data_IF_619218299755
#
_entry.id   IF_619218299755
#
_cell.length_a   1.000
_cell.length_b   1.000
_cell.length_c   1.000
_cell.angle_alpha   90.00
_cell.angle_beta   90.00
_cell.angle_gamma   90.00
#
_symmetry.space_group_name_H-M   'P 1'
#
loop_
_entity.id
_entity.type
_entity.pdbx_description
1 polymer ?
#
# COMPACT_ATOMS: atom_id res chain seq x y z
N UNK A 1 9.89 26.04 17.96
CA UNK A 1 8.88 25.46 16.95
C UNK A 1 7.95 24.81 17.32
N UNK A 2 7.10 24.66 16.32
CA UNK A 2 5.61 23.61 16.70
C UNK A 2 6.13 22.25 16.52
N UNK A 3 5.25 21.25 17.16
CA UNK A 3 5.50 19.92 16.82
C UNK A 3 5.32 19.90 15.13
N UNK A 4 5.31 18.28 15.11
CA UNK A 4 5.23 17.61 13.70
C UNK A 4 4.91 16.27 13.48
N UNK A 5 4.22 15.41 12.30
CA UNK A 5 4.13 14.23 12.65
C UNK A 5 5.40 14.02 11.77
N UNK A 6 6.24 12.32 11.94
CA UNK A 6 6.82 11.79 10.86
C UNK A 6 5.78 10.41 10.35
N UNK A 7 6.27 10.09 9.35
CA UNK A 7 5.62 9.02 8.51
C UNK A 7 6.30 7.94 7.70
N UNK A 8 6.14 6.87 8.14
CA UNK A 8 6.33 5.90 7.89
C UNK A 8 7.46 5.73 5.85
N UNK A 9 8.72 5.13 6.52
CA UNK A 9 9.57 5.39 5.15
C UNK A 9 9.36 4.30 3.73
N UNK A 10 8.33 3.46 3.93
CA UNK A 10 8.11 2.56 2.89
C UNK A 10 6.48 2.63 2.34
N UNK A 11 5.59 3.33 2.99
CA UNK A 11 4.25 3.55 2.56
C UNK A 11 3.71 5.29 2.85
N UNK A 12 4.49 6.40 3.59
CA UNK A 12 4.23 7.56 3.53
C UNK A 12 2.50 7.63 4.60
N UNK A 13 2.34 6.87 5.16
CA UNK A 13 1.38 6.99 6.03
C UNK A 13 1.58 6.75 7.83
N UNK A 14 0.63 7.69 8.33
CA UNK A 14 0.71 8.12 9.57
C UNK A 14 1.27 6.92 10.35
N UNK A 15 2.22 7.03 11.42
CA UNK A 15 2.92 5.80 12.42
C UNK A 15 1.84 5.71 13.80
N UNK A 16 0.30 5.90 13.21
CA UNK A 16 -0.50 5.77 14.55
C UNK A 16 -2.11 5.58 13.91
N UNK A 17 -2.67 4.45 14.38
CA UNK A 17 -4.30 4.04 13.91
C UNK A 17 -4.81 5.16 14.62
N UNK A 18 -4.58 6.18 15.38
CA UNK A 18 -5.33 7.62 15.39
C UNK A 18 -5.68 8.50 14.15
N UNK A 19 -6.48 8.02 13.27
CA UNK A 19 -7.46 8.82 12.27
C UNK A 19 -8.09 9.37 13.11
N UNK A 20 -8.99 10.31 11.96
CA UNK A 20 -10.01 11.23 12.28
C UNK A 20 -11.73 10.75 11.66
N UNK A 21 -12.47 10.13 12.42
CA UNK A 21 -13.85 9.06 11.62
C UNK A 21 -14.87 10.52 11.54
N UNK A 22 -15.63 10.46 10.40
CA UNK A 22 -17.07 11.54 10.85
C UNK A 22 -17.96 11.33 11.73
N UNK A 23 -18.22 12.47 12.74
CA UNK A 23 -19.27 12.12 13.99
C UNK A 23 -20.64 11.54 13.12
N UNK A 24 -20.63 9.68 13.20
CA UNK A 24 -22.42 9.68 12.65
C UNK A 24 -23.92 10.16 13.50
N UNK A 25 -24.20 11.14 12.47
CA UNK A 25 -25.57 11.83 13.16
C UNK A 25 -26.90 10.85 13.83
N UNK A 26 -26.53 11.26 15.32
CA UNK A 26 -27.20 10.70 16.43
C UNK A 26 -29.20 10.18 15.91
N UNK A 27 -29.11 9.66 15.38
CA UNK A 27 -30.91 9.44 15.11
C UNK A 27 -31.70 9.69 16.45
N UNK A 28 -31.08 10.76 17.42
CA UNK A 28 -31.96 11.14 18.65
C UNK A 28 -32.21 12.38 18.68
N UNK A 29 -31.58 13.84 17.67
CA UNK A 29 -32.23 14.94 17.73
C UNK A 29 -33.41 15.39 17.80
N UNK A 30 -34.37 14.39 17.11
CA UNK A 30 -35.83 14.86 16.98
C UNK A 30 -36.91 14.64 18.18
N UNK A 31 -36.15 14.03 19.39
CA UNK A 31 -37.52 14.28 20.63
C UNK A 31 -36.16 14.44 21.83
N UNK A 32 -36.32 15.76 21.93
CA UNK A 32 -36.02 15.82 23.33
C UNK A 32 -36.22 17.43 23.56
N UNK A 33 -37.50 18.21 23.45
CA UNK A 33 -37.96 19.17 23.70
C UNK A 33 -38.57 19.16 24.99
N UNK A 34 -38.26 19.30 26.30
CA UNK A 34 -38.44 19.79 27.35
C UNK A 34 -37.35 20.13 28.75
N UNK A 35 -36.95 21.39 29.02
CA UNK A 35 -36.79 21.92 29.72
C UNK A 35 -36.23 21.10 30.89
N UNK A 36 -34.61 21.60 31.37
CA UNK A 36 -34.55 22.19 32.39
C UNK A 36 -33.21 22.46 32.86
N UNK A 37 -32.43 24.06 33.18
CA UNK A 37 -31.24 24.77 32.75
C UNK A 37 -30.18 23.75 33.82
N UNK A 38 -29.11 23.63 33.98
CA UNK A 38 -28.29 23.76 34.51
C UNK A 38 -26.82 23.92 34.01
N UNK A 39 -26.02 24.90 34.04
CA UNK A 39 -25.02 25.67 33.63
C UNK A 39 -23.90 25.14 34.31
N UNK A 40 -22.91 24.63 33.64
CA UNK A 40 -21.33 24.43 33.82
C UNK A 40 -20.78 23.59 33.03
N UNK A 41 -19.63 24.58 32.43
CA UNK A 41 -18.48 23.96 31.37
C UNK A 41 -18.67 24.10 29.87
N UNK A 42 -18.29 25.59 29.40
CA UNK A 42 -18.01 25.86 28.55
C UNK A 42 -16.99 24.52 27.75
N UNK A 43 -18.03 23.89 26.54
CA UNK A 43 -16.94 23.18 25.73
C UNK A 43 -16.61 24.55 24.79
N UNK A 44 -15.64 25.13 24.47
CA UNK A 44 -14.99 26.10 23.83
C UNK A 44 -15.36 25.25 22.51
N UNK A 45 -16.52 25.87 21.63
CA UNK A 45 -16.28 25.48 19.89
C UNK A 45 -14.75 26.15 19.47
N UNK A 46 -14.04 25.89 19.28
CA UNK A 46 -12.97 26.21 18.31
C UNK A 46 -13.09 26.15 17.14
N UNK A 47 -12.82 27.48 16.27
CA UNK A 47 -13.49 28.03 15.46
C UNK A 47 -13.14 27.08 14.29
N UNK A 48 -11.97 26.15 14.46
CA UNK A 48 -11.52 25.18 13.65
C UNK A 48 -12.38 23.96 13.08
N UNK A 49 -13.48 23.85 12.68
CA UNK A 49 -14.47 23.01 12.79
C UNK A 49 -13.44 21.98 11.82
N UNK A 50 -13.39 20.78 12.54
CA UNK A 50 -12.69 19.61 12.48
C UNK A 50 -13.42 18.43 11.57
N UNK A 51 -14.62 19.11 11.36
CA UNK A 51 -15.06 18.24 10.10
C UNK A 51 -14.97 18.40 8.62
N UNK A 52 -13.69 18.66 8.14
CA UNK A 52 -12.78 18.99 6.46
C UNK A 52 -12.14 17.34 6.75
N UNK A 53 -11.60 17.28 7.92
CA UNK A 53 -10.58 16.66 7.66
C UNK A 53 -10.99 14.98 8.43
N UNK A 54 -12.03 14.01 8.22
CA UNK A 54 -11.94 12.95 8.66
C UNK A 54 -12.85 12.12 7.91
N UNK A 55 -12.22 11.00 8.17
CA UNK A 55 -12.58 9.84 7.33
C UNK A 55 -13.80 9.39 7.21
N UNK A 56 -14.92 8.80 6.02
CA UNK A 56 -16.51 8.18 5.97
C UNK A 56 -16.35 6.68 6.75
N UNK A 57 -16.91 7.02 8.02
CA UNK A 57 -16.69 5.10 9.35
C UNK A 57 -17.61 4.21 8.40
N UNK A 58 -18.53 4.59 7.48
CA UNK A 58 -19.11 3.70 6.28
C UNK A 58 -18.21 3.39 4.71
N UNK A 59 -17.32 3.68 5.10
CA UNK A 59 -16.41 3.37 3.69
C UNK A 59 -15.23 2.76 4.26
N UNK A 60 -14.83 3.31 5.77
CA UNK A 60 -13.35 2.58 6.10
C UNK A 60 -13.71 2.31 7.94
N UNK A 61 -13.38 1.47 8.54
CA UNK A 61 -13.92 0.82 9.78
C UNK A 61 -12.42 1.34 10.46
N UNK A 62 -12.76 1.30 11.60
CA UNK A 62 -11.29 0.89 13.08
C UNK A 62 -10.33 0.38 12.74
N UNK A 63 -10.96 -1.15 12.60
CA UNK A 63 -10.62 -1.85 12.26
C UNK A 63 -9.20 -2.30 10.84
N UNK A 64 -9.81 -1.80 10.09
CA UNK A 64 -8.73 -1.64 8.50
C UNK A 64 -7.72 -0.61 8.51
N UNK A 65 -7.40 0.42 9.90
CA UNK A 65 -6.52 1.12 9.94
C UNK A 65 -5.75 0.66 11.60
N UNK A 66 -6.09 -0.12 12.13
CA UNK A 66 -5.09 -1.17 13.54
C UNK A 66 -3.76 -0.99 13.15
N UNK A 67 -3.93 -1.50 12.12
CA UNK A 67 -2.45 -1.97 11.21
C UNK A 67 -1.08 -0.47 11.53
N UNK A 68 -1.52 0.72 11.40
CA UNK A 68 -0.73 1.62 11.48
C UNK A 68 -0.09 2.01 12.64
N UNK A 69 -0.74 1.48 13.68
CA UNK A 69 0.37 1.27 15.47
C UNK A 69 1.57 0.36 15.60
N UNK A 70 1.48 -0.67 14.50
CA UNK A 70 2.37 -1.71 14.40
C UNK A 70 3.26 -1.26 14.08
N UNK A 71 4.50 -0.23 14.46
CA UNK A 71 5.40 0.22 13.83
C UNK A 71 6.84 -0.33 14.85
N UNK A 72 8.35 -0.13 13.53
CA UNK A 72 9.37 -0.17 14.19
C UNK A 72 9.88 0.58 13.18
N UNK A 73 11.61 0.63 13.60
CA UNK A 73 12.72 1.81 13.11
C UNK A 73 13.55 0.76 12.87
N UNK A 74 14.29 0.99 11.31
CA UNK A 74 15.61 0.23 10.59
C UNK A 74 16.41 1.57 11.16
N UNK A 75 17.67 1.30 11.57
CA UNK A 75 18.98 2.35 12.17
C UNK A 75 20.04 1.70 12.14
N UNK A 76 21.02 2.34 12.29
CA UNK A 76 22.44 1.84 12.15
C UNK A 76 23.19 1.90 13.45
N UNK A 77 24.59 1.42 13.33
CA UNK A 77 24.92 1.34 15.08
C UNK A 77 26.18 2.68 14.52
N UNK A 78 26.62 3.46 15.20
CA UNK A 78 27.46 4.29 14.57
C UNK A 78 29.26 3.78 15.16
N UNK A 79 29.11 2.98 16.17
CA UNK A 79 30.54 2.33 16.34
C UNK A 79 31.18 1.39 15.23
N UNK A 80 32.64 1.15 15.52
CA UNK A 80 33.55 0.92 14.01
C UNK A 80 33.06 -0.08 13.25
N UNK A 81 31.96 -1.18 13.42
CA UNK A 81 31.60 -1.84 12.19
C UNK A 81 30.50 -1.39 11.41
N UNK A 82 31.05 -0.40 10.53
CA UNK A 82 29.67 0.30 10.03
C UNK A 82 28.67 0.00 8.87
N UNK A 83 29.00 -1.45 9.14
CA UNK A 83 27.83 -1.91 8.41
C UNK A 83 26.96 -2.52 8.99
N UNK A 84 26.78 -2.28 10.41
CA UNK A 84 25.85 -3.22 11.36
C UNK A 84 24.73 -2.48 11.30
N UNK A 85 23.33 -2.49 10.38
CA UNK A 85 22.05 -2.45 10.65
C UNK A 85 20.94 -2.99 11.68
N UNK A 86 19.81 -2.40 12.27
CA UNK A 86 19.86 -3.08 13.28
C UNK A 86 18.11 -2.06 12.96
N UNK A 87 16.49 -3.73 13.08
CA UNK A 87 15.33 -3.10 13.53
C UNK A 87 14.97 -3.37 14.83
N UNK A 88 14.49 -2.45 15.45
CA UNK A 88 13.66 -1.88 16.65
C UNK A 88 13.15 -2.81 16.99
N UNK A 89 12.50 -3.42 18.26
CA UNK A 89 11.52 -3.35 18.80
C UNK A 89 10.07 -2.66 18.49
N UNK A 90 9.01 -3.07 18.93
CA UNK A 90 8.01 -2.43 18.42
C UNK A 90 7.68 -0.85 19.17
N UNK A 91 7.58 -0.04 18.68
CA UNK A 91 7.32 1.30 18.86
C UNK A 91 6.42 2.02 18.46
N UNK A 92 6.40 3.58 18.97
CA UNK A 92 5.11 4.50 18.58
C UNK A 92 5.84 5.99 18.44
N UNK A 93 5.21 6.44 17.70
CA UNK A 93 5.23 7.84 17.20
C UNK A 93 5.01 8.77 18.58
N UNK A 94 6.56 9.48 19.00
CA UNK A 94 5.87 10.30 20.34
C UNK A 94 5.59 11.49 19.42
N UNK A 95 6.63 12.36 19.68
CA UNK A 95 6.21 13.70 18.94
C UNK A 95 7.51 14.11 18.37
N UNK A 96 7.70 15.32 17.74
CA UNK A 96 9.58 16.10 17.19
C UNK A 96 10.33 15.22 17.02
N UNK A 97 9.75 14.50 15.71
CA UNK A 97 10.71 13.08 15.14
C UNK A 97 11.04 12.20 16.00
N UNK A 98 10.51 12.07 17.43
CA UNK A 98 10.90 11.07 18.26
C UNK A 98 10.22 9.76 18.20
N UNK A 99 10.82 8.56 17.71
CA UNK A 99 10.23 7.17 17.82
C UNK A 99 10.26 6.53 18.96
N UNK A 100 9.54 6.09 19.58
CA UNK A 100 9.36 5.37 21.25
C UNK A 100 9.02 4.32 20.97
N UNK A 101 10.27 3.58 22.26
CA UNK A 101 10.17 1.94 22.12
C UNK A 101 9.31 1.41 22.78
N UNK A 102 8.71 0.23 22.69
CA UNK A 102 7.47 0.02 24.42
C UNK A 102 8.47 -0.50 25.46
N UNK A 103 7.57 -0.20 26.27
CA UNK A 103 8.88 -0.80 27.77
C UNK A 103 8.76 -2.44 28.42
N UNK A 104 7.98 -3.24 27.31
CA UNK A 104 7.58 -4.28 27.86
C UNK A 104 8.48 -5.35 28.10
N UNK A 105 8.55 -6.07 29.41
CA UNK A 105 9.76 -7.10 29.40
C UNK A 105 9.42 -8.59 29.03
N UNK A 106 8.34 -8.61 28.60
CA UNK A 106 7.90 -9.94 27.54
C UNK A 106 8.48 -9.44 26.25
N UNK A 107 8.57 -8.73 25.68
CA UNK A 107 8.72 -8.48 24.03
C UNK A 107 10.59 -8.67 24.28
N UNK A 108 11.36 -8.05 25.44
CA UNK A 108 12.83 -8.07 25.51
C UNK A 108 12.86 -9.51 25.13
N UNK A 109 12.23 -10.51 25.67
CA UNK A 109 13.14 -12.08 25.03
C UNK A 109 12.85 -12.99 24.24
N UNK A 110 11.28 -12.49 23.54
CA UNK A 110 11.57 -13.09 21.73
C UNK A 110 12.48 -13.44 20.96
N UNK A 111 12.45 -14.06 20.68
CA UNK A 111 13.32 -14.57 19.59
C UNK A 111 13.30 -13.86 18.09
N UNK A 112 12.06 -13.19 17.76
CA UNK A 112 11.99 -12.22 16.79
C UNK A 112 12.50 -11.26 17.40
N UNK A 113 13.68 -11.00 17.79
CA UNK A 113 14.57 -9.54 18.20
C UNK A 113 15.80 -9.73 17.43
N UNK A 114 16.02 -8.13 16.91
CA UNK A 114 17.06 -8.14 16.40
C UNK A 114 18.68 -8.32 17.22
N UNK A 115 19.13 -9.37 17.50
CA UNK A 115 20.66 -9.11 17.96
C UNK A 115 21.09 -8.29 18.19
N UNK A 116 21.46 -7.06 16.93
CA UNK A 116 21.49 -5.58 16.71
C UNK A 116 21.48 -4.83 17.52
N UNK A 117 20.00 -4.86 17.86
CA UNK A 117 19.28 -4.01 18.72
C UNK A 117 19.85 -2.92 19.69
N UNK A 118 20.13 -2.08 19.87
CA UNK A 118 20.76 -1.18 20.70
C UNK A 118 20.25 -1.16 22.28
N UNK A 119 18.51 -1.43 21.85
CA UNK A 119 17.77 -1.70 23.31
C UNK A 119 17.63 -0.13 24.08
N UNK A 120 17.63 1.09 22.67
CA UNK A 120 16.90 2.09 23.42
C UNK A 120 15.76 2.49 23.57
N UNK A 121 15.45 3.31 24.23
CA UNK A 121 13.98 3.84 24.71
C UNK A 121 13.36 4.36 23.49
N UNK A 122 14.42 5.49 22.97
CA UNK A 122 13.76 6.08 21.80
C UNK A 122 14.92 6.24 20.68
N UNK A 123 14.57 6.77 19.19
CA UNK A 123 15.18 7.15 18.19
C UNK A 123 15.06 8.54 17.63
N UNK A 124 15.40 8.80 16.75
CA UNK A 124 15.13 9.98 16.06
C UNK A 124 15.09 9.93 14.72
N UNK A 125 13.54 10.25 14.08
CA UNK A 125 13.58 9.86 12.56
C UNK A 125 14.20 10.66 11.42
N UNK A 126 14.86 10.41 10.46
CA UNK A 126 14.57 11.15 9.51
C UNK A 126 15.99 12.19 9.38
N UNK A 127 16.31 12.34 11.18
CA UNK A 127 17.43 13.05 11.43
C UNK A 127 18.64 12.36 12.13
N UNK A 128 19.81 12.94 11.82
CA UNK A 128 21.00 12.96 12.35
C UNK A 128 21.57 13.51 13.90
N UNK A 129 21.56 12.84 14.97
CA UNK A 129 21.60 13.55 16.07
C UNK A 129 23.26 13.48 16.76
N UNK A 130 23.56 14.10 17.70
CA UNK A 130 24.92 13.96 18.20
C UNK A 130 25.27 12.54 18.68
N UNK A 131 24.29 11.72 19.05
CA UNK A 131 24.91 10.75 19.44
C UNK A 131 23.70 9.16 18.58
N UNK A 132 23.37 9.36 17.56
CA UNK A 132 22.46 8.52 17.07
C UNK A 132 22.45 8.78 15.82
N UNK A 133 22.55 8.01 14.59
CA UNK A 133 22.29 7.86 13.42
C UNK A 133 20.37 8.03 12.76
N UNK A 134 20.24 8.39 11.48
CA UNK A 134 19.16 8.66 11.27
C UNK A 134 18.22 7.51 11.71
N UNK A 135 17.60 7.56 12.08
CA UNK A 135 16.29 6.35 11.90
C UNK A 135 15.12 6.16 11.16
N UNK A 136 14.63 5.09 10.50
CA UNK A 136 13.69 5.42 9.38
C UNK A 136 12.48 4.19 10.04
N UNK A 137 11.39 4.95 10.25
CA UNK A 137 10.74 4.10 11.03
C UNK A 137 9.53 3.66 9.73
N UNK A 138 8.75 2.48 10.54
CA UNK A 138 7.68 1.53 9.31
C UNK A 138 7.13 0.74 9.80
N UNK A 139 6.34 0.52 9.25
CA UNK A 139 5.22 -0.71 9.52
C UNK A 139 5.71 -1.60 9.62
N UNK A 140 5.13 -2.78 10.61
CA UNK A 140 5.49 -3.96 10.12
C UNK A 140 5.06 -4.99 8.93
N UNK A 141 3.35 -4.29 8.35
CA UNK A 141 3.16 -5.10 7.11
C UNK A 141 3.63 -4.53 5.96
N UNK A 142 4.17 -2.82 5.78
CA UNK A 142 5.15 -2.40 4.68
C UNK A 142 6.31 -3.27 4.66
N UNK A 143 7.01 -3.64 5.76
CA UNK A 143 8.01 -4.42 6.14
C UNK A 143 7.97 -5.97 4.78
N UNK A 144 6.71 -6.35 5.54
CA UNK A 144 6.19 -7.61 5.00
C UNK A 144 6.24 -7.46 3.52
N UNK A 145 5.51 -6.41 2.79
CA UNK A 145 5.28 -6.46 1.54
C UNK A 145 6.36 -5.96 0.82
N UNK A 146 7.50 -5.29 1.19
CA UNK A 146 9.10 -4.85 0.57
C UNK A 146 9.56 -6.26 0.26
N UNK A 147 9.41 -7.23 1.43
CA UNK A 147 10.64 -8.42 1.15
C UNK A 147 9.76 -9.18 0.29
N UNK A 148 8.45 -9.69 0.37
CA UNK A 148 7.40 -10.61 0.09
C UNK A 148 7.54 -10.42 -1.77
N UNK A 149 6.48 -9.46 -1.57
CA UNK A 149 6.70 -8.64 -2.85
C UNK A 149 7.15 -8.25 -3.99
N UNK A 150 8.14 -7.04 -3.54
CA UNK A 150 8.77 -6.71 -3.93
C UNK A 150 10.38 -6.91 -3.99
N UNK A 151 10.85 -7.91 -3.46
CA UNK A 151 12.02 -8.14 -3.39
C UNK A 151 11.92 -9.61 -3.73
N UNK A 152 10.72 -10.49 -3.26
CA UNK A 152 10.86 -11.54 -3.83
C UNK A 152 11.07 -12.65 -2.63
N UNK A 153 11.37 -12.36 -1.33
CA UNK A 153 11.91 -12.87 -0.22
C UNK A 153 11.28 -13.89 0.22
N UNK A 154 11.45 -15.21 0.72
CA UNK A 154 10.39 -16.09 1.66
C UNK A 154 10.36 -15.78 3.13
N UNK A 155 11.42 -15.35 3.43
CA UNK A 155 11.19 -14.67 5.21
C UNK A 155 11.79 -12.90 4.96
N UNK A 156 10.69 -12.24 6.03
CA UNK A 156 11.14 -10.97 6.59
C UNK A 156 12.37 -11.07 6.61
N UNK A 157 13.39 -11.94 7.43
CA UNK A 157 14.62 -11.69 8.01
C UNK A 157 15.75 -11.77 7.05
N UNK A 158 15.52 -12.00 5.22
CA UNK A 158 16.69 -12.42 4.26
C UNK A 158 16.87 -11.26 3.73
N UNK A 159 16.48 -9.68 4.29
CA UNK A 159 16.41 -8.43 3.86
C UNK A 159 17.85 -8.28 4.38
N UNK A 160 18.93 -7.67 4.04
CA UNK A 160 20.16 -7.10 4.36
C UNK A 160 19.56 -5.21 4.92
N UNK A 161 19.84 -5.65 6.40
CA UNK A 161 19.38 -4.54 6.79
C UNK A 161 20.55 -3.23 6.52
N UNK A 162 21.90 -3.48 6.25
CA UNK A 162 23.05 -2.60 5.92
C UNK A 162 22.02 -1.94 4.57
N UNK A 163 22.41 -2.50 3.62
CA UNK A 163 21.96 -2.11 1.92
C UNK A 163 20.59 -1.52 2.12
N UNK A 164 19.41 -2.23 2.72
CA UNK A 164 18.41 -0.82 3.11
C UNK A 164 18.16 -0.10 3.61
N UNK A 165 19.37 0.16 5.28
CA UNK A 165 19.84 1.61 5.65
C UNK A 165 19.76 2.22 4.62
N UNK A 166 21.30 1.91 3.45
CA UNK A 166 21.90 2.88 2.48
C UNK A 166 20.98 3.06 1.56
N UNK A 167 20.00 2.03 1.10
CA UNK A 167 19.26 2.70 -0.15
C UNK A 167 18.39 3.61 0.72
N UNK A 168 17.54 3.66 1.58
CA UNK A 168 16.63 4.88 2.54
C UNK A 168 17.32 6.05 2.40
N UNK A 169 19.09 5.52 2.90
CA UNK A 169 19.53 6.95 3.33
C UNK A 169 19.39 8.26 2.31
N UNK A 170 19.72 7.30 0.79
CA UNK A 170 20.11 7.85 -0.36
C UNK A 170 18.51 8.80 -1.26
N UNK A 171 17.59 8.26 -0.20
CA UNK A 171 16.38 9.01 -0.68
C UNK A 171 15.92 10.07 0.91
N UNK A 172 16.85 10.39 1.59
CA UNK A 172 16.73 10.83 2.96
C UNK A 172 16.40 12.54 2.30
N UNK A 173 15.74 13.35 2.00
CA UNK A 173 15.88 15.19 1.78
C UNK A 173 14.76 15.57 2.45
N UNK A 174 13.99 14.75 3.55
CA UNK A 174 12.79 15.22 4.39
C UNK A 174 12.86 14.66 5.30
N UNK A 175 13.08 15.66 6.56
CA UNK A 175 12.45 15.58 8.13
C UNK A 175 11.62 14.50 8.70
N UNK A 176 11.00 14.08 7.54
CA UNK A 176 9.09 13.91 7.73
C UNK A 176 9.23 12.08 7.44
N UNK A 177 10.07 12.14 5.85
CA UNK A 177 9.46 11.13 5.23
C UNK A 177 11.01 10.71 4.17
N UNK A 178 10.48 9.15 3.49
CA UNK A 178 11.75 9.92 2.30
C UNK A 178 11.03 10.33 1.15
N UNK A 179 12.20 10.53 -0.06
CA UNK A 179 11.70 11.42 -1.15
C UNK A 179 10.58 9.68 -1.97
N UNK A 180 9.73 9.54 -1.43
CA UNK A 180 9.51 8.38 -2.46
C UNK A 180 7.73 9.16 -2.94
N UNK A 181 7.53 8.35 -4.09
CA UNK A 181 6.86 9.09 -4.93
C UNK A 181 5.36 7.99 -4.29
N UNK A 182 4.50 8.24 -3.11
CA UNK A 182 3.78 8.06 -2.36
C UNK A 182 2.62 7.54 -2.83
N UNK A 183 2.22 7.93 -4.13
CA UNK A 183 1.20 8.28 -4.54
C UNK A 183 0.35 9.19 -4.45
N UNK A 184 -1.11 9.57 -4.71
CA UNK A 184 -2.06 10.74 -4.30
C UNK A 184 -2.72 10.28 -3.02
N UNK A 185 -1.67 11.32 -2.34
CA UNK A 185 -1.71 11.17 -1.08
C UNK A 185 -1.72 12.78 -0.16
N UNK A 186 -2.23 13.22 0.09
CA UNK A 186 -2.69 14.79 0.44
C UNK A 186 -2.39 14.51 1.91
N UNK A 187 -2.56 13.98 2.54
CA UNK A 187 -2.68 13.84 4.34
C UNK A 187 -1.16 14.15 4.64
N UNK A 188 -0.07 13.86 3.94
CA UNK A 188 1.16 14.24 4.28
C UNK A 188 1.76 15.01 4.03
N UNK A 189 1.08 16.22 5.75
CA UNK A 189 2.16 17.22 5.96
C UNK A 189 2.80 17.84 6.85
N UNK A 190 2.67 18.77 7.72
CA UNK A 190 3.16 18.89 8.72
C UNK A 190 2.54 17.91 9.97
N UNK A 191 1.46 17.76 10.36
CA UNK A 191 0.46 17.14 10.76
C UNK A 191 -0.05 15.72 9.72
N UNK A 192 -0.71 14.47 10.27
CA UNK A 192 -1.67 13.78 9.34
C UNK A 192 -2.65 14.40 8.95
N UNK A 193 -3.90 14.42 7.79
CA UNK A 193 -5.03 15.00 7.81
C UNK A 193 -5.24 13.80 6.74
N UNK A 194 -6.86 13.69 7.44
CA UNK A 194 -7.80 12.48 7.00
C UNK A 194 -8.69 13.52 5.82
N UNK A 195 -8.05 13.02 4.35
CA UNK A 195 -9.29 13.50 3.27
C UNK A 195 -10.20 12.15 3.01
N UNK A 196 -11.34 12.75 2.84
CA UNK A 196 -11.99 11.91 1.87
C UNK A 196 -11.79 11.83 0.62
N UNK A 197 -11.94 10.27 0.78
CA UNK A 197 -11.29 9.52 -0.55
C UNK A 197 -9.71 9.36 -1.11
N UNK A 198 -9.39 9.50 0.48
CA UNK A 198 -8.11 8.71 0.29
C UNK A 198 -8.01 7.56 1.35
N UNK A 199 -9.13 7.25 2.22
CA UNK A 199 -9.66 5.97 3.25
C UNK A 199 -8.22 4.70 2.30
N UNK A 200 -8.47 4.59 1.34
CA UNK A 200 -7.44 3.11 0.62
C UNK A 200 -6.11 3.34 0.90
N UNK A 201 -5.46 4.90 1.57
CA UNK A 201 -4.29 5.15 2.11
C UNK A 201 -4.14 5.03 3.39
N UNK A 202 -4.89 4.69 4.23
CA UNK A 202 -4.68 3.76 5.43
C UNK A 202 -5.61 2.44 5.70
N UNK A 203 -6.10 2.39 5.03
CA UNK A 203 -6.63 0.68 4.88
C UNK A 203 -5.74 -0.35 4.83
N UNK A 204 -5.95 -1.49 5.74
CA UNK A 204 -4.69 -2.19 5.59
C UNK A 204 -4.08 -2.83 4.60
N UNK A 205 -3.37 -2.84 4.10
CA UNK A 205 -2.35 -3.61 3.05
C UNK A 205 -2.27 -4.67 3.04
N UNK A 206 -2.24 -5.34 4.35
CA UNK A 206 -1.72 -6.68 4.38
C UNK A 206 -1.88 -8.20 3.44
N UNK A 207 -1.17 -9.45 3.26
CA UNK A 207 -1.27 -10.10 2.63
C UNK A 207 -2.88 -10.98 3.55
N UNK A 208 -3.57 -11.38 2.51
CA UNK A 208 -4.71 -12.55 2.57
C UNK A 208 -5.37 -11.44 3.46
N UNK A 209 -5.98 -10.46 3.17
CA UNK A 209 -7.15 -9.69 3.56
C UNK A 209 -7.94 -9.86 3.16
N UNK A 210 -8.47 -10.38 1.95
CA UNK A 210 -9.01 -10.63 1.32
C UNK A 210 -9.19 -12.14 1.09
N UNK A 211 -9.88 -13.23 1.25
CA UNK A 211 -10.43 -14.58 0.60
C UNK A 211 -10.66 -14.77 -0.32
N UNK A 212 -10.30 -15.67 -0.77
CA UNK A 212 -10.99 -16.45 -2.36
C UNK A 212 -12.08 -15.92 -2.45
N UNK A 213 -13.06 -16.37 -1.65
CA UNK A 213 -14.79 -15.85 -1.25
C UNK A 213 -15.04 -14.38 -1.77
N UNK A 214 -14.01 -13.42 -1.05
CA UNK A 214 -14.44 -12.20 -0.92
C UNK A 214 -14.61 -11.50 -2.25
N UNK A 215 -12.84 -12.49 -2.87
CA UNK A 215 -12.39 -11.50 -4.21
C UNK A 215 -14.04 -11.93 -5.24
N UNK A 216 -14.20 -13.36 -5.17
CA UNK A 216 -15.20 -14.06 -5.94
C UNK A 216 -16.51 -13.37 -6.32
N UNK A 217 -17.33 -12.78 -4.78
CA UNK A 217 -18.22 -12.07 -4.62
C UNK A 217 -18.12 -10.38 -5.09
N UNK A 218 -17.36 -10.45 -5.32
CA UNK A 218 -17.34 -8.90 -5.86
C UNK A 218 -16.88 -8.52 -7.34
N UNK A 219 -16.34 -10.11 -7.73
CA UNK A 219 -16.34 -9.47 -9.40
C UNK A 219 -17.48 -9.65 -10.28
N UNK A 220 -17.71 -9.31 -11.39
CA UNK A 220 -18.73 -8.89 -12.43
C UNK A 220 -18.76 -10.55 -12.54
N UNK A 221 -19.99 -11.15 -12.69
CA UNK A 221 -20.39 -12.23 -13.32
C UNK A 221 -20.85 -11.89 -14.42
N UNK A 222 -21.31 -13.17 -15.62
CA UNK A 222 -21.66 -13.15 -16.58
C UNK A 222 -21.31 -13.43 -17.95
N UNK A 223 -21.73 -14.03 -18.85
CA UNK A 223 -20.96 -14.75 -20.09
C UNK A 223 -20.53 -13.13 -20.84
N UNK A 224 -18.96 -13.66 -21.54
CA UNK A 224 -18.17 -12.89 -21.83
C UNK A 224 -18.91 -12.42 -23.40
N UNK A 225 -18.74 -10.73 -23.47
CA UNK A 225 -19.29 -9.67 -24.52
C UNK A 225 -18.08 -9.81 -25.66
N UNK A 226 -18.55 -10.06 -26.67
CA UNK A 226 -17.47 -10.05 -27.95
C UNK A 226 -17.95 -8.94 -29.32
N UNK A 227 -17.03 -7.99 -29.67
CA UNK A 227 -16.92 -6.77 -30.36
C UNK A 227 -17.02 -7.58 -31.78
N UNK A 228 -17.81 -7.95 -32.36
CA UNK A 228 -17.74 -8.29 -33.94
C UNK A 228 -17.80 -6.52 -34.96
N UNK A 229 -16.03 -6.36 -35.33
CA UNK A 229 -16.05 -5.64 -36.25
C UNK A 229 -14.93 -5.89 -37.45
N UNK A 230 -15.42 -7.38 -37.65
CA UNK A 230 -14.81 -7.70 -38.92
C UNK A 230 -14.81 -6.93 -40.27
N UNK A 231 -16.21 -6.50 -40.25
CA UNK A 231 -16.89 -6.14 -41.74
C UNK A 231 -16.35 -4.36 -41.73
N UNK A 232 -16.11 -3.82 -40.43
CA UNK A 232 -15.43 -2.65 -41.22
C UNK A 232 -13.86 -2.37 -41.04
N UNK A 233 -13.59 -3.42 -41.43
CA UNK A 233 -11.52 -3.47 -40.98
C UNK A 233 -11.17 -3.40 -42.08
N UNK A 234 -10.87 -2.45 -43.00
CA UNK A 234 -9.81 -2.09 -44.49
C UNK A 234 -7.99 -2.59 -44.11
N UNK A 235 -7.83 -2.45 -43.20
CA UNK A 235 -6.46 -2.50 -43.04
C UNK A 235 -6.16 -2.50 -41.63
N UNK A 236 -5.31 -3.85 -41.04
CA UNK A 236 -4.85 -3.87 -39.98
C UNK A 236 -3.32 -4.18 -39.89
N UNK A 237 -2.56 -3.58 -39.16
CA UNK A 237 -1.07 -3.37 -39.88
C UNK A 237 -0.46 -4.61 -38.92
N UNK A 238 -1.04 -5.22 -38.04
CA UNK A 238 -0.61 -6.10 -37.31
C UNK A 238 -1.24 -7.64 -37.94
N UNK A 239 -1.80 -7.74 -38.76
CA UNK A 239 -2.99 -8.88 -39.33
C UNK A 239 -1.50 -9.65 -40.05
N UNK A 240 -0.76 -8.83 -40.88
CA UNK A 240 0.82 -9.69 -41.13
C UNK A 240 1.21 -10.73 -39.99
N UNK A 241 1.17 -10.26 -38.39
CA UNK A 241 2.26 -10.87 -37.35
C UNK A 241 1.48 -11.89 -37.37
N UNK A 242 2.34 -13.26 -36.90
CA UNK A 242 1.82 -14.36 -36.17
C UNK A 242 1.33 -13.30 -34.24
N UNK A 243 0.06 -14.74 -34.18
CA UNK A 243 0.15 -14.21 -33.09
C UNK A 243 1.13 -14.71 -31.62
N UNK A 244 2.10 -15.30 -31.78
CA UNK A 244 3.21 -15.41 -30.71
C UNK A 244 4.09 -14.19 -30.94
N UNK A 245 4.14 -13.53 -32.02
CA UNK A 245 4.96 -11.79 -32.29
C UNK A 245 4.24 -11.03 -31.46
N UNK A 246 2.73 -11.09 -31.27
CA UNK A 246 1.75 -10.07 -30.81
C UNK A 246 2.12 -10.33 -29.46
N UNK A 247 2.16 -11.39 -28.90
CA UNK A 247 2.12 -11.82 -27.78
C UNK A 247 3.74 -11.68 -27.14
N UNK A 248 4.67 -11.39 -27.86
CA UNK A 248 5.60 -10.76 -27.79
C UNK A 248 6.14 -9.39 -27.43
N UNK A 249 5.05 -8.46 -28.15
CA UNK A 249 4.85 -7.22 -28.28
C UNK A 249 4.03 -6.71 -26.97
N UNK A 250 2.81 -7.19 -26.47
CA UNK A 250 2.05 -7.38 -25.67
C UNK A 250 3.40 -7.45 -24.46
N UNK A 251 4.00 -8.31 -24.14
CA UNK A 251 4.65 -8.83 -23.13
C UNK A 251 5.79 -7.67 -22.62
N UNK A 252 6.20 -6.79 -23.79
CA UNK A 252 7.16 -5.89 -23.84
C UNK A 252 6.57 -4.21 -23.35
N UNK A 253 5.27 -4.85 -22.98
CA UNK A 253 4.27 -3.37 -23.03
C UNK A 253 3.85 -3.09 -21.71
N UNK A 254 4.13 -1.87 -21.31
CA UNK A 254 3.39 -1.61 -19.73
C UNK A 254 1.62 -1.45 -19.86
N UNK A 255 1.05 -2.28 -18.74
CA UNK A 255 -0.52 -2.71 -18.65
C UNK A 255 -1.62 -1.39 -19.52
N UNK A 256 -1.04 -0.49 -18.90
CA UNK A 256 -1.92 0.69 -19.52
C UNK A 256 -1.90 0.76 -21.44
N UNK A 257 -0.77 0.32 -21.71
CA UNK A 257 -0.45 0.55 -23.18
C UNK A 257 -0.99 -0.65 -23.59
N UNK A 258 -0.85 -2.05 -22.88
CA UNK A 258 -1.57 -2.84 -23.91
C UNK A 258 -3.26 -2.79 -24.15
N UNK A 259 -3.48 -1.99 -23.53
CA UNK A 259 -5.34 -1.80 -23.39
C UNK A 259 -5.44 -1.08 -24.55
N UNK A 260 -4.46 0.31 -24.73
CA UNK A 260 -4.84 1.10 -25.80
C UNK A 260 -4.32 0.15 -26.88
N UNK A 261 -3.31 -0.53 -26.94
CA UNK A 261 -3.08 -1.32 -28.11
C UNK A 261 -4.57 -2.08 -28.27
N UNK A 262 -4.87 -2.77 -27.54
CA UNK A 262 -6.04 -3.76 -27.94
C UNK A 262 -7.33 -3.13 -28.57
N UNK A 263 -7.16 -1.35 -28.24
CA UNK A 263 -8.60 -0.60 -28.69
C UNK A 263 -8.28 -0.05 -30.13
N UNK A 264 -7.04 -0.01 -30.47
CA UNK A 264 -6.29 0.64 -31.37
C UNK A 264 -6.01 -0.36 -32.89
N UNK A 265 -5.87 -2.02 -32.66
CA UNK A 265 -6.11 -2.74 -33.67
C UNK A 265 -7.37 -3.95 -33.18
N UNK A 266 -7.87 -4.11 -34.01
CA UNK A 266 -8.74 -5.19 -34.13
C UNK A 266 -8.07 -6.84 -34.23
N UNK A 267 -7.12 -6.52 -34.86
CA UNK A 267 -6.54 -7.85 -34.65
C UNK A 267 -5.41 -8.48 -33.72
N UNK A 268 -5.37 -7.36 -33.03
CA UNK A 268 -4.51 -7.55 -31.43
C UNK A 268 -5.72 -7.79 -30.71
N UNK A 269 -7.41 -6.83 -30.96
CA UNK A 269 -8.54 -6.72 -30.19
C UNK A 269 -9.06 -8.48 -30.22
N UNK A 270 -8.85 -9.18 -31.34
CA UNK A 270 -8.94 -10.93 -31.07
C UNK A 270 -8.77 -11.66 -30.20
N UNK A 271 -7.37 -11.37 -29.72
CA UNK A 271 -6.03 -12.09 -28.85
C UNK A 271 -7.02 -11.86 -27.74
N UNK A 272 -8.16 -10.90 -27.33
CA UNK A 272 -9.03 -10.87 -25.97
C UNK A 272 -10.00 -11.69 -26.19
N UNK A 273 -10.53 -12.24 -26.96
CA UNK A 273 -11.58 -13.60 -26.87
C UNK A 273 -11.24 -14.53 -26.23
N UNK A 274 -9.81 -14.80 -26.24
CA UNK A 274 -9.31 -15.70 -25.24
C UNK A 274 -9.27 -16.01 -23.86
N UNK A 275 -9.69 -16.68 -22.96
CA UNK A 275 -9.31 -16.60 -21.59
C UNK A 275 -8.06 -16.92 -21.38
N UNK A 276 -7.07 -17.35 -21.96
CA UNK A 276 -5.64 -17.42 -21.96
C UNK A 276 -4.95 -16.64 -22.01
N UNK A 277 -5.17 -15.48 -23.10
CA UNK A 277 -4.91 -14.45 -22.68
C UNK A 277 -5.46 -13.04 -21.34
N UNK A 278 -6.23 -13.62 -21.07
CA UNK A 278 -6.90 -12.82 -19.86
C UNK A 278 -6.20 -13.19 -18.90
N UNK A 279 -5.65 -14.88 -18.82
CA UNK A 279 -5.28 -15.40 -17.82
C UNK A 279 -3.95 -14.65 -17.56
N UNK A 280 -3.28 -14.59 -18.77
CA UNK A 280 -2.13 -13.80 -18.85
C UNK A 280 -1.92 -12.94 -18.02
N UNK A 281 -2.82 -11.57 -18.64
CA UNK A 281 -3.13 -10.57 -18.46
C UNK A 281 -3.00 -10.27 -16.95
N UNK A 282 -3.96 -11.46 -15.90
CA UNK A 282 -4.06 -10.98 -14.25
C UNK A 282 -2.94 -12.00 -13.88
N UNK A 283 -1.93 -12.75 -14.77
CA UNK A 283 -0.94 -13.16 -13.81
C UNK A 283 0.55 -11.73 -13.95
N UNK A 284 0.46 -11.02 -15.08
CA UNK A 284 1.31 -10.27 -15.33
C UNK A 284 1.17 -8.76 -15.07
N UNK A 285 -0.12 -8.50 -14.60
CA UNK A 285 0.30 -7.72 -14.46
C UNK A 285 -0.87 -7.33 -13.09
N UNK A 286 -1.96 -8.45 -11.96
CA UNK A 286 -2.49 -8.04 -10.91
C UNK A 286 -1.83 -9.11 -10.03
N UNK A 287 -1.27 -10.15 -10.20
CA UNK A 287 -0.48 -11.21 -9.13
C UNK A 287 0.48 -10.62 -8.88
N UNK A 288 1.36 -9.93 -9.20
CA UNK A 288 2.79 -9.23 -8.04
C UNK A 288 2.20 -8.68 -6.97
N UNK A 289 0.31 -7.72 -7.23
CA UNK A 289 0.37 -7.15 -6.13
C UNK A 289 -0.88 -7.57 -5.27
N UNK A 290 -1.37 -8.81 -6.11
CA UNK A 290 -1.84 -9.85 -5.36
C UNK A 290 -1.92 -11.72 -5.41
N UNK A 291 -1.30 -11.78 -4.99
CA UNK A 291 -0.31 -13.12 -4.74
C UNK A 291 -1.99 -14.30 -4.81
N UNK A 292 -3.08 -13.64 -4.06
CA UNK A 292 -3.96 -13.74 -3.36
C UNK A 292 -5.00 -14.69 -4.48
N UNK A 293 -4.94 -13.87 -5.92
CA UNK A 293 -4.93 -14.38 -7.28
C UNK A 293 -4.66 -15.63 -7.51
N UNK A 294 -3.43 -15.75 -7.54
CA UNK A 294 -2.91 -16.64 -8.21
C UNK A 294 -3.65 -18.31 -8.00
N UNK A 295 -3.88 -18.62 -6.80
CA UNK A 295 -4.70 -19.87 -6.77
C UNK A 295 -6.38 -19.98 -7.38
N UNK A 296 -6.56 -18.63 -6.96
CA UNK A 296 -8.31 -18.76 -8.11
C UNK A 296 -7.99 -18.69 -9.51
N UNK A 297 -7.18 -18.34 -10.21
CA UNK A 297 -6.69 -18.53 -11.73
C UNK A 297 -6.61 -19.84 -12.13
N UNK A 298 -6.14 -21.03 -11.17
CA UNK A 298 -5.88 -22.12 -11.32
C UNK A 298 -6.97 -23.08 -10.71
N UNK A 299 -7.82 -21.98 -10.09
CA UNK A 299 -9.32 -23.30 -9.78
C UNK A 299 -10.21 -23.31 -11.29
N UNK A 300 -10.64 -24.58 -11.41
CA UNK A 300 -11.55 -24.84 -11.72
C UNK A 300 -12.67 -24.23 -12.11
N UNK A 301 -13.29 -23.83 -10.48
CA UNK A 301 -14.90 -22.93 -10.22
C UNK A 301 -14.67 -21.82 -10.64
N UNK A 302 -13.17 -21.24 -10.72
CA UNK A 302 -13.13 -19.42 -10.66
C UNK A 302 -13.33 -19.37 -12.48
N UNK A 303 -12.51 -20.44 -12.88
CA UNK A 303 -12.50 -20.37 -14.36
C UNK A 303 -13.44 -20.42 -15.35
N UNK A 304 -14.57 -19.87 -15.75
CA UNK A 304 -15.47 -20.27 -16.63
C UNK A 304 -16.91 -21.73 -16.30
N UNK A 305 -18.02 -21.24 -16.18
CA UNK A 305 -19.02 -20.07 -17.05
C UNK A 305 -19.03 -19.04 -15.48
N UNK A 306 -18.52 -18.91 -14.27
CA UNK A 306 -18.72 -18.08 -13.75
C UNK A 306 -18.26 -16.41 -14.15
N UNK A 307 -17.19 -16.41 -14.54
CA UNK A 307 -16.39 -15.06 -13.90
C UNK A 307 -15.80 -14.79 -15.51
N UNK A 308 -16.47 -13.98 -16.28
CA UNK A 308 -15.67 -13.32 -17.58
C UNK A 308 -14.26 -12.35 -16.89
N UNK A 309 -13.28 -13.54 -17.37
CA UNK A 309 -11.49 -12.74 -16.80
C UNK A 309 -11.74 -11.59 -17.40
N UNK A 310 -12.22 -11.03 -18.46
CA UNK A 310 -12.01 -9.57 -19.30
C UNK A 310 -12.21 -8.79 -18.14
N UNK A 311 -14.05 -8.82 -18.03
CA UNK A 311 -14.73 -8.19 -17.04
C UNK A 311 -13.81 -7.66 -15.71
N UNK A 312 -13.40 -8.91 -15.26
CA UNK A 312 -12.77 -9.41 -13.65
C UNK A 312 -11.62 -8.82 -13.54
N UNK A 313 -10.43 -8.71 -14.75
CA UNK A 313 -9.70 -7.70 -14.57
C UNK A 313 -9.67 -6.20 -14.90
N UNK A 314 -10.70 -6.12 -16.05
CA UNK A 314 -11.05 -4.85 -15.65
C UNK A 314 -11.22 -3.68 -14.92
N UNK A 315 -12.13 -4.75 -13.87
CA UNK A 315 -12.64 -4.30 -12.88
C UNK A 315 -11.59 -4.35 -11.55
N UNK A 316 -11.05 -5.17 -11.50
CA UNK A 316 -9.61 -5.32 -10.39
C UNK A 316 -8.98 -3.95 -10.40
N UNK A 317 -8.55 -3.70 -11.77
CA UNK A 317 -8.04 -2.38 -11.99
C UNK A 317 -8.97 -0.83 -12.02
N UNK A 318 -10.07 -1.13 -12.09
CA UNK A 318 -10.54 0.28 -11.67
C UNK A 318 -10.52 0.06 -10.55
N UNK A 319 -11.49 -0.56 -9.88
CA UNK A 319 -11.85 -1.42 -8.00
C UNK A 319 -10.67 -0.36 -6.99
N UNK A 320 -9.07 -0.93 -7.78
CA UNK A 320 -8.13 -0.65 -7.11
C UNK A 320 -7.22 1.06 -7.36
N UNK A 321 -7.85 1.64 -8.04
CA UNK A 321 -7.28 2.52 -8.70
C UNK A 321 -7.47 4.05 -7.57
N UNK A 322 -7.12 4.50 -7.34
CA UNK A 322 -6.85 5.75 -5.84
C UNK A 322 -7.87 6.98 -6.60
N UNK A 323 -8.61 6.96 -7.76
CA UNK A 323 -9.35 8.13 -7.94
C UNK A 323 -11.04 7.39 -8.28
N UNK A 324 -11.31 5.84 -7.94
CA UNK A 324 -12.53 5.35 -8.00
C UNK A 324 -13.19 5.77 -6.44
N UNK A 325 -14.20 6.31 -6.84
CA UNK A 325 -15.10 6.68 -5.24
C UNK A 325 -16.23 5.30 -5.15
N UNK A 326 -15.09 4.23 -4.78
CA UNK A 326 -15.72 2.80 -4.61
C UNK A 326 -15.51 2.27 -3.28
N UNK A 327 -16.24 2.02 -2.30
CA UNK A 327 -16.29 1.32 -1.30
C UNK A 327 -16.06 0.09 -1.82
N UNK A 328 -15.44 -0.49 -1.44
CA UNK A 328 -15.35 -2.30 -1.79
C UNK A 328 -14.12 -2.85 -1.26
N UNK A 329 -14.17 -4.14 -1.06
CA UNK A 329 -13.28 -4.77 -0.37
C UNK A 329 -11.67 -4.68 -0.76
N UNK A 330 -11.62 -4.21 -2.17
CA UNK A 330 -10.60 -3.69 -2.37
C UNK A 330 -9.39 -2.65 -2.05
N UNK A 331 -10.27 -1.93 -1.33
CA UNK A 331 -9.46 -0.72 -1.18
C UNK A 331 -7.74 -1.18 -0.01
N UNK A 332 -7.85 -2.09 0.37
CA UNK A 332 -6.27 -2.55 1.42
C UNK A 332 -5.78 -3.28 0.34
N UNK A 333 -6.19 -3.95 -1.05
CA UNK A 333 -5.44 -4.14 -2.27
C UNK A 333 -4.93 -2.80 -3.20
N UNK A 334 -5.77 -1.58 -2.65
CA UNK A 334 -5.05 -0.25 -3.82
C UNK A 334 -4.15 0.28 -2.58
N UNK A 335 -4.32 0.06 -1.39
CA UNK A 335 -2.99 0.57 -1.18
C UNK A 335 -1.62 -0.65 -1.12
N UNK A 336 -1.96 -1.40 -0.82
CA UNK A 336 -0.48 -2.56 -1.12
C UNK A 336 -0.17 -2.48 -2.97
N UNK A 337 -0.99 -2.18 -3.80
CA UNK A 337 -0.13 -2.01 -5.10
C UNK A 337 0.16 -0.31 -5.10
N UNK A 338 0.00 0.76 -4.42
CA UNK A 338 0.08 2.01 -4.08
C UNK A 338 1.60 1.38 -3.44
N UNK A 339 1.88 0.94 -2.31
CA UNK A 339 3.34 1.02 -0.95
C UNK A 339 3.90 0.14 -2.39
N UNK A 340 3.67 -1.02 -3.09
CA UNK A 340 4.50 -1.52 -4.11
C UNK A 340 5.11 -1.02 -5.14
N UNK A 341 4.12 0.39 -5.60
CA UNK A 341 4.50 1.19 -6.35
C UNK A 341 5.55 1.97 -6.03
N UNK A 342 5.28 2.72 -4.60
CA UNK A 342 6.04 3.60 -4.08
C UNK A 342 8.00 2.91 -3.72
N UNK A 343 7.84 2.16 -3.41
CA UNK A 343 8.52 0.92 -3.12
C UNK A 343 10.17 1.15 -4.29
N UNK A 344 9.56 0.78 -5.50
CA UNK A 344 10.01 0.14 -6.55
C UNK A 344 11.30 0.56 -6.46
N UNK A 345 11.66 2.01 -6.54
CA UNK A 345 13.08 2.70 -6.71
C UNK A 345 13.86 2.44 -5.38
N UNK A 346 13.24 2.47 -4.57
CA UNK A 346 14.38 1.70 -3.24
C UNK A 346 14.74 0.59 -3.01
N UNK A 347 13.48 -0.46 -4.01
CA UNK A 347 14.02 -1.56 -3.94
C UNK A 347 15.06 -2.13 -5.23
N UNK A 348 15.11 -1.08 -6.23
CA UNK A 348 16.38 -1.15 -7.68
C UNK A 348 17.60 -1.09 -6.89
N UNK A 349 17.66 0.56 -6.00
CA UNK A 349 18.82 0.56 -5.55
C UNK A 349 19.27 -0.12 -4.25
N UNK A 350 18.31 -1.01 -3.84
CA UNK A 350 19.01 -1.86 -2.93
C UNK A 350 19.84 -3.01 -3.57
N UNK A 351 18.77 -3.41 -4.67
CA UNK A 351 19.88 -4.78 -5.57
C UNK A 351 21.26 -4.31 -6.23
N UNK A 352 20.84 -3.12 -6.84
CA UNK A 352 22.66 -2.16 -6.97
C UNK A 352 23.73 -2.17 -5.51
N UNK A 353 23.23 -1.45 -4.44
CA UNK A 353 24.03 -2.08 -3.20
C UNK A 353 24.72 -3.53 -3.31
N UNK A 354 23.80 -4.48 -3.65
CA UNK A 354 23.91 -5.72 -2.55
C UNK A 354 25.03 -6.54 -4.19
N UNK A 355 24.81 -6.15 -5.27
CA UNK A 355 25.40 -6.01 -6.26
C UNK A 355 26.84 -5.59 -6.04
N UNK A 356 26.88 -4.50 -5.86
CA UNK A 356 28.44 -3.95 -5.04
C UNK A 356 28.78 -4.24 -4.32
N UNK A 357 28.77 -4.93 -3.55
CA UNK A 357 29.22 -5.36 -2.24
C UNK A 357 29.66 -7.13 -2.55
N UNK A 358 29.56 -7.52 -3.66
CA UNK A 358 29.40 -8.98 -3.87
C UNK A 358 30.85 -9.06 -5.03
N UNK A 359 31.12 -8.15 -5.30
CA UNK A 359 32.63 -7.73 -5.92
C UNK A 359 33.63 -7.27 -5.32
#
# INVERSE_FOLDING_TARGET
>A
MGSWDCFCALCGARLSSCVQFKSRPTQTAEQDNNDDGQDSGASGNDPFSTETHAYDPDVLAEKDVEWLSTCRLLGKLVEDDFNKAFITRRGYYGDHGSFGIFGDRAERQSEELDPNDPGFYSHACYQETIHETVGYPFHEKCWEIISKLVLGYKSINEIDKAAMYSAMEDFTLSDRSLQLSYGLMHGQSQYWNCYPGEEATVCDPGLNILTSGDIMSALPTGPPKYLTLSEKIVQDPFSQLPFDVIHIILAKLLGPSRLKLLTASHHVYQQSCSDSFWKWMMRTDIVPWCPELHSLLNDPEFVSPRVDLKRAYLYMKYATNARANRPGPFMGLANRRRIIAACKPLAELYQDILEQDSD
#
